data_IF_893631075841
#
_entry.id   IF_893631075841
#
_cell.length_a   1.000
_cell.length_b   1.000
_cell.length_c   1.000
_cell.angle_alpha   90.00
_cell.angle_beta   90.00
_cell.angle_gamma   90.00
#
_symmetry.space_group_name_H-M   'P 1'
#
loop_
_entity.id
_entity.type
_entity.pdbx_description
1 polymer ?
#
# COMPACT_ATOMS: atom_id res chain seq x y z
N UNK A 1 10.50 -2.86 -7.36
CA UNK A 1 10.71 -1.58 -6.68
C UNK A 1 9.39 -0.98 -6.22
N UNK A 2 8.54 -1.81 -5.64
CA UNK A 2 7.24 -1.35 -5.16
C UNK A 2 6.76 -2.22 -3.99
N UNK A 3 5.72 -1.75 -3.31
CA UNK A 3 5.16 -2.49 -2.17
C UNK A 3 3.65 -2.50 -2.23
N UNK A 4 3.05 -3.51 -1.58
CA UNK A 4 1.60 -3.64 -1.55
C UNK A 4 1.13 -4.17 -0.20
N UNK A 5 1.61 -3.55 0.87
CA UNK A 5 1.23 -3.96 2.23
C UNK A 5 0.76 -2.76 3.04
N UNK A 6 1.61 -1.74 3.12
CA UNK A 6 1.29 -0.54 3.87
C UNK A 6 0.78 0.56 2.95
N UNK A 7 0.24 0.16 1.80
CA UNK A 7 -0.28 1.11 0.82
C UNK A 7 -1.69 0.75 0.40
N UNK A 8 -1.96 -0.55 0.28
CA UNK A 8 -3.27 -1.04 -0.12
C UNK A 8 -4.35 -0.56 0.86
N UNK A 9 -4.17 -0.90 2.13
CA UNK A 9 -5.12 -0.52 3.16
C UNK A 9 -4.72 0.81 3.80
N UNK A 10 -3.79 1.50 3.16
CA UNK A 10 -3.32 2.79 3.66
C UNK A 10 -3.74 3.93 2.74
N UNK A 11 -3.93 3.61 1.46
CA UNK A 11 -4.34 4.61 0.49
C UNK A 11 -5.84 4.85 0.56
N UNK A 12 -6.60 3.80 0.86
CA UNK A 12 -8.05 3.90 0.96
C UNK A 12 -8.50 3.82 2.41
#
# INVERSE_FOLDING_TARGET
>A
KRIVKRIKKWLR
#
